data_IF_073427199754
#
_entry.id   IF_073427199754
#
_cell.length_a   1.000
_cell.length_b   1.000
_cell.length_c   1.000
_cell.angle_alpha   90.00
_cell.angle_beta   90.00
_cell.angle_gamma   90.00
#
_symmetry.space_group_name_H-M   'P 1'
#
loop_
_entity.id
_entity.type
_entity.pdbx_description
1 polymer ?
#
# COMPACT_ATOMS: atom_id res chain seq x y z
N UNK A 1 3.83 -0.98 -13.82
CA UNK A 1 4.51 -0.98 -12.44
C UNK A 1 3.13 -1.21 -11.18
N UNK A 2 1.83 0.07 -11.47
CA UNK A 2 1.13 0.46 -10.41
C UNK A 2 0.04 -1.44 -10.91
N UNK A 3 -0.43 -1.71 -11.53
CA UNK A 3 -1.16 -2.69 -11.69
C UNK A 3 -0.30 -3.79 -11.18
N UNK A 4 0.47 -3.98 -11.04
CA UNK A 4 1.45 -5.15 -10.57
C UNK A 4 1.55 -5.59 -9.34
N UNK A 5 1.51 -4.28 -8.68
CA UNK A 5 1.64 -4.37 -7.10
C UNK A 5 0.17 -4.45 -6.59
N UNK A 6 -1.26 -4.38 -7.48
CA UNK A 6 -2.16 -4.97 -6.55
C UNK A 6 -2.84 -6.36 -7.05
N UNK A 7 -1.98 -6.67 -8.30
CA UNK A 7 -2.63 -7.81 -9.07
C UNK A 7 -1.98 -8.94 -8.24
N UNK A 8 -0.58 -8.88 -8.03
CA UNK A 8 0.28 -9.94 -7.28
C UNK A 8 -0.20 -10.63 -6.16
N UNK A 9 -0.77 -9.78 -5.00
CA UNK A 9 -1.36 -9.84 -4.01
C UNK A 9 -2.72 -10.82 -3.80
N UNK A 10 -3.17 -10.02 -4.96
CA UNK A 10 -4.98 -10.76 -5.34
C UNK A 10 -4.42 -12.26 -6.28
N UNK A 11 -3.40 -12.27 -6.92
CA UNK A 11 -3.63 -13.67 -7.50
C UNK A 11 -2.73 -14.50 -6.40
N UNK A 12 -1.68 -14.08 -5.64
CA UNK A 12 -1.13 -14.84 -5.00
C UNK A 12 -2.46 -14.95 -3.59
N UNK A 13 -3.21 -14.74 -3.55
CA UNK A 13 -4.56 -15.01 -2.47
C UNK A 13 -5.36 -15.66 -3.28
N UNK A 14 -6.04 -15.49 -4.68
CA UNK A 14 -6.56 -16.70 -5.10
C UNK A 14 -5.48 -17.72 -5.20
N UNK A 15 -4.71 -17.90 -5.56
CA UNK A 15 -3.68 -19.49 -5.61
C UNK A 15 -4.14 -20.11 -4.26
N UNK A 16 -3.36 -18.78 -3.13
CA UNK A 16 -3.64 -19.58 -1.81
C UNK A 16 -5.24 -20.19 -1.79
N UNK A 17 -5.80 -19.62 -2.17
CA UNK A 17 -7.44 -20.32 -1.54
C UNK A 17 -7.79 -21.36 -2.59
N UNK A 18 -7.10 -21.34 -3.75
CA UNK A 18 -7.04 -22.94 -4.71
C UNK A 18 -6.00 -24.10 -4.29
N UNK A 19 -5.41 -23.89 -3.52
CA UNK A 19 -4.10 -24.84 -2.59
C UNK A 19 -4.92 -25.24 -1.40
N UNK A 20 -5.73 -26.77 -1.21
CA UNK A 20 -6.09 -27.02 -0.41
C UNK A 20 -4.59 -27.09 0.77
N UNK A 21 -4.09 -26.54 1.52
CA UNK A 21 -2.68 -26.55 2.45
C UNK A 21 -3.26 -26.88 3.57
N UNK A 22 -2.82 -27.77 4.35
CA UNK A 22 -3.05 -27.98 5.75
C UNK A 22 -2.96 -26.73 6.64
N UNK A 23 -4.28 -26.14 7.05
CA UNK A 23 -3.89 -24.80 7.82
C UNK A 23 -3.72 -25.16 9.10
N UNK A 24 -2.97 -24.29 9.90
CA UNK A 24 -2.21 -24.42 11.11
C UNK A 24 -3.23 -23.46 11.68
N UNK A 25 -3.77 -24.09 13.11
CA UNK A 25 -4.49 -22.62 14.19
C UNK A 25 -3.36 -21.89 14.33
N UNK A 26 -3.28 -20.82 14.73
CA UNK A 26 -2.10 -19.69 14.79
C UNK A 26 -2.91 -18.31 14.81
N UNK A 27 -2.29 -18.10 16.19
CA UNK A 27 -2.54 -16.26 16.20
C UNK A 27 -1.67 -15.68 15.39
N UNK A 28 -1.38 -15.84 14.51
CA UNK A 28 -0.37 -15.13 13.47
C UNK A 28 -1.18 -14.13 12.76
N UNK A 29 -2.56 -14.74 12.15
CA UNK A 29 -3.41 -13.58 11.35
C UNK A 29 -3.47 -12.68 11.75
N UNK A 30 -3.79 -12.23 13.37
CA UNK A 30 -4.20 -11.33 14.12
C UNK A 30 -3.20 -10.52 14.17
N UNK A 31 -2.34 -10.69 14.57
CA UNK A 31 -0.93 -10.15 14.88
C UNK A 31 -0.37 -9.48 13.28
N UNK A 32 -0.44 -10.21 12.47
CA UNK A 32 -0.20 -9.31 11.15
C UNK A 32 -1.23 -8.49 10.61
N UNK A 33 -2.42 -8.91 10.84
CA UNK A 33 -3.45 -7.77 10.76
C UNK A 33 -3.07 -6.76 11.52
N UNK A 34 -3.22 -6.64 12.72
CA UNK A 34 -2.46 -5.26 13.86
C UNK A 34 -1.63 -4.77 13.08
N UNK A 35 -0.74 -5.34 13.11
CA UNK A 35 0.67 -4.30 11.87
C UNK A 35 0.01 -4.02 10.79
N UNK A 36 -0.43 -4.31 10.34
CA UNK A 36 -0.90 -4.46 8.48
C UNK A 36 -1.70 -3.00 9.02
N UNK A 37 -2.60 -2.85 9.52
CA UNK A 37 -3.54 -2.00 9.98
C UNK A 37 -3.04 -0.40 9.88
N UNK A 38 -1.51 -0.71 10.58
CA UNK A 38 -0.77 0.70 11.35
C UNK A 38 -0.14 1.12 9.56
N UNK A 39 -0.13 0.59 8.81
CA UNK A 39 0.13 0.83 7.25
C UNK A 39 -0.31 1.90 6.66
N UNK A 40 -1.89 2.01 7.28
CA UNK A 40 -2.49 2.83 6.51
C UNK A 40 -2.26 3.92 7.21
N UNK A 41 -2.61 4.59 8.22
CA UNK A 41 -2.28 5.98 9.11
C UNK A 41 -0.78 6.28 8.66
N UNK A 42 0.61 5.02 8.80
CA UNK A 42 1.77 5.81 8.56
C UNK A 42 1.87 6.23 7.03
N UNK A 43 1.51 5.59 6.40
CA UNK A 43 1.11 6.14 4.52
C UNK A 43 0.99 7.50 4.50
N UNK A 44 -0.63 8.03 5.32
CA UNK A 44 -0.88 9.45 5.15
C UNK A 44 0.37 10.10 6.02
N UNK A 45 1.04 9.72 7.23
CA UNK A 45 1.83 10.46 7.86
C UNK A 45 3.15 10.53 6.80
N UNK A 46 3.52 9.89 6.03
CA UNK A 46 4.96 10.04 5.58
C UNK A 46 4.56 10.40 4.41
N UNK A 47 3.36 10.49 3.88
CA UNK A 47 2.47 11.33 2.34
C UNK A 47 2.95 12.81 3.04
N UNK A 48 2.57 13.35 4.18
CA UNK A 48 2.63 14.66 4.52
C UNK A 48 4.15 15.11 5.02
N UNK A 49 4.72 14.20 5.41
CA UNK A 49 6.06 14.81 5.62
C UNK A 49 7.19 14.13 4.61
N UNK A 50 6.87 13.89 3.51
CA UNK A 50 7.66 13.76 2.19
C UNK A 50 7.49 15.31 1.74
N UNK A 51 5.63 15.28 1.17
CA UNK A 51 5.23 16.75 0.55
C UNK A 51 5.92 17.67 1.04
N UNK A 52 6.07 18.09 2.42
CA UNK A 52 6.60 18.86 2.97
C UNK A 52 8.38 19.04 2.81
N UNK A 53 8.56 18.45 2.68
CA UNK A 53 10.20 17.84 2.48
C UNK A 53 10.10 18.74 0.81
N UNK A 54 8.95 18.22 -0.04
CA UNK A 54 9.42 18.48 -1.34
C UNK A 54 9.17 20.01 -1.72
N UNK A 55 8.46 20.57 -0.82
CA UNK A 55 8.06 21.78 -1.20
C UNK A 55 9.33 22.99 -1.09
N UNK A 56 9.89 22.40 -0.58
CA UNK A 56 11.21 23.27 -0.20
C UNK A 56 12.07 23.02 -1.13
N UNK A 57 12.14 22.21 -2.71
CA UNK A 57 12.92 21.82 -3.27
C UNK A 57 12.85 22.42 -4.72
N UNK A 58 14.14 22.89 -5.70
CA UNK A 58 13.79 23.53 -6.91
C UNK A 58 13.09 22.52 -7.27
N UNK A 59 12.34 23.30 -8.30
CA UNK A 59 11.10 22.91 -9.55
C UNK A 59 11.91 21.60 -10.11
N UNK A 60 12.86 21.57 -10.24
CA UNK A 60 13.35 20.18 -11.66
C UNK A 60 13.49 19.15 -10.20
N UNK A 61 13.69 19.14 -9.07
CA UNK A 61 13.27 17.81 -8.18
C UNK A 61 11.92 17.96 -7.51
N UNK A 62 11.23 18.66 -7.55
CA UNK A 62 9.54 17.99 -7.48
C UNK A 62 9.03 17.18 -7.64
N UNK A 63 8.92 17.18 -9.11
CA UNK A 63 8.43 15.60 -9.68
C UNK A 63 9.06 14.10 -9.55
N UNK A 64 10.56 14.11 -9.14
CA UNK A 64 11.44 13.24 -8.47
C UNK A 64 11.00 12.95 -6.72
N UNK A 65 10.62 14.14 -6.00
CA UNK A 65 10.01 14.31 -4.52
C UNK A 65 8.66 13.57 -4.74
N UNK A 66 7.89 13.84 -5.70
CA UNK A 66 6.40 13.69 -5.70
C UNK A 66 6.57 12.11 -6.05
N UNK A 67 7.36 11.83 -6.87
CA UNK A 67 7.61 10.07 -7.20
C UNK A 67 7.59 9.20 -6.41
N UNK A 68 9.04 10.01 -5.39
CA UNK A 68 8.97 9.12 -4.15
C UNK A 68 8.59 9.02 -3.31
N UNK A 69 7.91 10.05 -2.98
CA UNK A 69 6.33 9.97 -1.91
C UNK A 69 5.79 8.77 -2.45
N UNK A 70 5.31 9.16 -3.97
CA UNK A 70 4.35 7.86 -3.87
C UNK A 70 4.97 6.58 -3.95
N UNK A 71 5.85 6.28 -3.92
CA UNK A 71 6.20 4.39 -3.98
C UNK A 71 6.68 4.52 -2.91
N UNK A 72 6.98 5.88 -1.74
CA UNK A 72 6.94 4.91 -0.27
C UNK A 72 5.48 4.86 -0.08
N UNK A 73 4.38 5.64 -0.33
CA UNK A 73 3.12 5.72 0.31
C UNK A 73 2.64 4.03 0.14
N UNK A 74 3.07 3.89 -1.38
CA UNK A 74 2.51 2.79 -2.12
C UNK A 74 3.36 1.45 -1.17
N UNK A 75 4.31 1.60 -1.29
CA UNK A 75 5.30 0.01 -0.36
C UNK A 75 4.79 -0.40 0.86
N UNK A 76 4.20 0.92 1.48
CA UNK A 76 4.20 0.70 2.92
C UNK A 76 2.62 -0.06 3.23
N UNK A 77 1.63 0.42 2.47
CA UNK A 77 0.53 -0.09 2.20
C UNK A 77 0.53 -1.21 2.11
N UNK A 78 1.47 -1.72 0.06
CA UNK A 78 1.65 -2.89 -0.23
C UNK A 78 1.87 -4.27 1.18
N UNK A 79 3.05 -3.50 1.35
CA UNK A 79 3.46 -4.45 2.66
C UNK A 79 2.33 -4.82 3.58
N UNK A 80 1.66 -4.39 4.12
CA UNK A 80 0.40 -4.67 4.74
C UNK A 80 -0.31 -5.86 3.46
N UNK A 81 -0.73 -5.37 2.71
CA UNK A 81 -1.45 -6.44 1.93
C UNK A 81 -0.52 -7.81 2.16
N UNK A 82 0.46 -8.02 1.58
CA UNK A 82 1.53 -9.14 1.74
C UNK A 82 1.40 -9.91 3.03
N UNK A 83 1.79 -9.34 4.17
CA UNK A 83 1.37 -10.18 5.69
C UNK A 83 0.22 -10.87 5.32
N UNK A 84 -1.07 -10.27 4.86
CA UNK A 84 -1.95 -10.22 5.18
C UNK A 84 -2.17 -12.09 4.59
N UNK A 85 -1.40 -11.62 2.74
CA UNK A 85 -1.31 -12.89 2.01
C UNK A 85 -0.84 -13.61 2.45
N UNK A 86 0.08 -13.77 3.22
CA UNK A 86 1.03 -15.03 3.84
C UNK A 86 0.25 -15.42 5.02
N UNK A 87 -0.57 -14.92 5.56
CA UNK A 87 -1.02 -15.07 6.92
C UNK A 87 -2.45 -15.78 6.50
N UNK A 88 -3.22 -15.34 5.67
CA UNK A 88 -4.14 -16.33 4.99
C UNK A 88 -3.95 -17.36 4.37
N UNK A 89 -2.63 -17.46 3.42
CA UNK A 89 -2.05 -18.88 2.59
C UNK A 89 -1.50 -19.86 3.81
N UNK A 90 -0.94 -19.49 5.06
CA UNK A 90 -0.66 -20.27 6.17
C UNK A 90 -1.83 -20.68 7.35
N UNK A 91 -3.19 -19.89 7.71
CA UNK A 91 -3.57 -20.34 8.20
C UNK A 91 -5.39 -20.47 7.81
N UNK A 92 -5.54 -19.70 6.74
CA UNK A 92 -6.62 -19.95 5.74
C UNK A 92 -7.93 -18.81 6.31
N UNK A 93 -7.47 -18.04 7.52
CA UNK A 93 -8.14 -17.05 7.95
C UNK A 93 -8.52 -16.42 6.77
N UNK A 94 -9.88 -16.04 6.86
CA UNK A 94 -10.80 -15.62 5.86
C UNK A 94 -10.74 -13.39 6.62
N UNK A 95 -10.50 -13.59 7.67
CA UNK A 95 -10.30 -12.04 8.37
C UNK A 95 -8.78 -11.34 7.30
N UNK A 96 -8.21 -12.23 7.14
CA UNK A 96 -6.58 -11.80 6.52
C UNK A 96 -6.92 -11.69 4.85
N UNK A 97 -7.62 -12.27 4.36
CA UNK A 97 -8.30 -12.28 2.66
C UNK A 97 -9.10 -11.19 2.83
N UNK A 98 -9.84 -10.66 3.74
CA UNK A 98 -10.67 -9.44 3.35
C UNK A 98 -9.35 -8.15 3.92
N UNK A 99 -8.66 -8.25 4.81
CA UNK A 99 -7.62 -7.50 4.67
C UNK A 99 -6.95 -7.10 3.64
N UNK A 100 -6.73 -8.20 2.39
CA UNK A 100 -5.91 -7.75 1.60
C UNK A 100 -6.89 -7.23 0.41
N UNK A 101 -8.01 -7.63 0.55
CA UNK A 101 -9.29 -6.80 -0.46
C UNK A 101 -9.05 -5.30 -0.52
N UNK A 102 -9.45 -5.36 1.14
CA UNK A 102 -9.44 -3.36 1.81
C UNK A 102 -8.14 -2.87 1.53
N UNK A 103 -6.54 -3.52 1.49
CA UNK A 103 -5.73 -2.77 1.61
C UNK A 103 -5.36 -2.79 0.34
N UNK A 104 -5.35 -3.52 -0.78
CA UNK A 104 -5.81 -3.29 -2.20
C UNK A 104 -6.57 -2.60 -3.30
N UNK A 105 -7.66 -2.51 -2.36
CA UNK A 105 -8.71 -1.34 -2.83
C UNK A 105 -8.23 0.05 -2.57
N UNK A 106 -7.45 0.03 -0.91
CA UNK A 106 -6.96 1.25 -0.57
C UNK A 106 -5.72 1.95 -1.67
N UNK A 107 -4.92 0.52 -2.06
CA UNK A 107 -3.58 1.17 -2.81
C UNK A 107 -4.06 1.80 -4.88
N UNK A 108 -5.32 1.14 -4.98
CA UNK A 108 -6.11 1.86 -6.28
C UNK A 108 -6.20 3.15 -6.05
N UNK A 109 -6.43 3.69 -4.97
CA UNK A 109 -7.02 5.27 -4.56
C UNK A 109 -5.65 6.02 -4.68
N UNK A 110 -4.81 5.53 -4.43
CA UNK A 110 -3.37 6.73 -4.21
C UNK A 110 -2.43 6.43 -5.47
N UNK A 111 -3.37 6.16 -6.41
CA UNK A 111 -2.81 6.38 -7.96
C UNK A 111 -2.43 7.90 -8.45
N UNK A 112 -0.74 7.87 -8.79
CA UNK A 112 -0.43 9.09 -8.74
C UNK A 112 -1.61 10.35 -9.89
N UNK A 113 -1.76 11.11 -9.42
CA UNK A 113 -2.35 12.28 -10.33
C UNK A 113 -1.72 13.39 -10.81
N UNK A 114 -2.02 14.25 -12.06
CA UNK A 114 -1.14 15.27 -12.24
C UNK A 114 -1.36 16.31 -11.51
N UNK A 115 -2.82 16.38 -11.41
CA UNK A 115 -4.00 17.38 -10.86
C UNK A 115 -3.21 17.77 -9.15
N UNK A 116 -2.95 16.12 -8.89
CA UNK A 116 -2.23 16.19 -6.96
C UNK A 116 -0.87 17.31 -7.35
N UNK A 117 -0.14 16.36 -7.92
CA UNK A 117 0.87 17.17 -8.21
C UNK A 117 1.16 18.67 -8.63
N UNK A 118 0.45 18.99 -9.69
CA UNK A 118 0.26 20.70 -9.46
C UNK A 118 -0.17 21.20 -8.41
N UNK A 119 -1.55 20.73 -7.60
CA UNK A 119 -1.88 21.05 -6.54
C UNK A 119 -0.85 20.82 -5.51
N UNK A 120 -0.45 20.09 -4.85
CA UNK A 120 0.34 20.12 -4.09
C UNK A 120 1.73 20.79 -4.33
N UNK A 121 2.47 21.09 -5.26
CA UNK A 121 3.70 21.92 -5.56
C UNK A 121 3.16 23.70 -5.95
N UNK A 122 2.31 23.86 -6.10
CA UNK A 122 1.61 24.96 -6.79
C UNK A 122 3.02 25.21 -8.38
N UNK A 123 2.85 24.67 -9.38
CA UNK A 123 3.85 24.53 -10.63
C UNK A 123 2.69 25.69 -11.18
N UNK A 124 1.62 25.68 -11.26
CA UNK A 124 0.58 26.54 -12.30
C UNK A 124 -0.01 28.19 -11.55
N UNK A 125 0.95 28.05 -10.44
CA UNK A 125 0.73 29.43 -10.09
C UNK A 125 1.93 30.74 -10.58
N UNK A 126 1.92 30.48 -11.87
CA UNK A 126 2.21 32.18 -12.42
C UNK A 126 1.63 32.72 -13.10
#
# INVERSE_FOLDING_TARGET
MHIAIVAAPLAFVGAAFALENPKIPSQLPEILLAISLFSVPASFFLRKLLSDRGKSMQPTKKLAAYQTMKIITWALVEGGCFLNAVAFFISGSMISMVAVMILSAFNLLQVPKMEEFTTLYKVDQK
#
